data_IF_463482526598
#
_entry.id   IF_463482526598
#
_cell.length_a   1.000
_cell.length_b   1.000
_cell.length_c   1.000
_cell.angle_alpha   90.00
_cell.angle_beta   90.00
_cell.angle_gamma   90.00
#
_symmetry.space_group_name_H-M   'P 1'
#
loop_
_entity.id
_entity.type
_entity.pdbx_description
1 polymer ?
#
# COMPACT_ATOMS: atom_id res chain seq x y z
N UNK A 1 -21.97 -18.96 5.93
CA UNK A 1 -22.43 -17.01 6.40
C UNK A 1 -21.56 -16.30 5.24
N UNK A 2 -21.88 -15.74 4.42
CA UNK A 2 -21.42 -14.67 3.21
C UNK A 2 -21.13 -13.65 3.48
N UNK A 3 -19.58 -14.39 3.25
CA UNK A 3 -18.73 -13.05 4.61
C UNK A 3 -18.81 -11.60 3.44
N UNK A 4 -18.67 -11.67 2.42
CA UNK A 4 -18.75 -10.23 1.65
C UNK A 4 -19.70 -11.25 0.24
N UNK A 5 -20.30 -9.98 -0.78
CA UNK A 5 -20.89 -10.34 -1.60
C UNK A 5 -19.66 -10.52 -3.09
N UNK A 6 -19.98 -10.81 -4.16
CA UNK A 6 -19.21 -10.79 -5.38
C UNK A 6 -19.27 -9.37 -5.73
N UNK A 7 -20.12 -8.65 -6.30
CA UNK A 7 -19.94 -7.50 -6.19
C UNK A 7 -19.15 -6.30 -5.99
N UNK A 8 -19.29 -6.95 -4.34
CA UNK A 8 -18.38 -6.00 -3.81
C UNK A 8 -16.84 -6.26 -3.95
N UNK A 9 -16.51 -7.21 -4.35
CA UNK A 9 -15.29 -7.65 -4.60
C UNK A 9 -14.80 -7.45 -6.21
N UNK A 10 -15.79 -7.35 -6.43
CA UNK A 10 -15.62 -6.93 -8.31
C UNK A 10 -15.55 -5.30 -8.32
N UNK A 11 -16.21 -4.39 -7.87
CA UNK A 11 -15.96 -2.76 -7.59
C UNK A 11 -14.23 -2.62 -6.96
N UNK A 12 -14.22 -2.84 -5.93
CA UNK A 12 -12.95 -2.94 -5.01
C UNK A 12 -11.52 -3.42 -6.03
N UNK A 13 -12.08 -4.33 -6.91
CA UNK A 13 -10.68 -4.74 -7.93
C UNK A 13 -10.23 -6.02 -7.44
N UNK A 14 -10.52 -6.85 -6.65
CA UNK A 14 -10.33 -8.10 -5.88
C UNK A 14 -9.57 -9.15 -7.19
N UNK A 15 -10.40 -9.34 -8.18
CA UNK A 15 -10.49 -10.07 -9.21
C UNK A 15 -9.15 -9.92 -10.45
N UNK A 16 -8.18 -9.01 -10.08
CA UNK A 16 -7.39 -8.19 -11.16
C UNK A 16 -6.14 -9.36 -10.05
N UNK A 17 -5.68 -10.26 -10.89
CA UNK A 17 -4.38 -10.49 -10.92
C UNK A 17 -3.00 -9.49 -11.49
N UNK A 18 -1.74 -10.36 -11.51
CA UNK A 18 -0.58 -9.66 -12.43
C UNK A 18 -0.73 -9.85 -13.43
N UNK A 19 0.30 -9.43 -14.24
CA UNK A 19 0.41 -9.61 -15.71
C UNK A 19 0.70 -11.43 -16.23
N UNK A 20 0.51 -11.62 -17.89
CA UNK A 20 0.43 -13.32 -17.96
C UNK A 20 2.06 -13.59 -17.91
N UNK A 21 3.18 -12.56 -17.64
CA UNK A 21 4.46 -13.20 -17.70
C UNK A 21 4.97 -13.48 -16.08
N UNK A 22 4.31 -12.35 -15.45
CA UNK A 22 5.06 -13.18 -13.90
C UNK A 22 3.72 -13.72 -12.93
N UNK A 23 3.51 -14.93 -13.45
CA UNK A 23 2.27 -15.98 -12.90
C UNK A 23 3.35 -17.12 -12.22
N UNK A 24 2.41 -17.29 -10.86
CA UNK A 24 3.20 -18.86 -10.62
C UNK A 24 2.23 -19.67 -11.21
N UNK A 25 3.08 -21.29 -11.73
CA UNK A 25 1.62 -22.44 -11.77
C UNK A 25 1.08 -23.05 -11.28
N UNK A 26 1.74 -22.60 -9.80
CA UNK A 26 0.46 -23.25 -8.51
C UNK A 26 -0.88 -22.24 -8.67
N UNK A 27 -0.78 -21.34 -9.16
CA UNK A 27 -1.70 -20.50 -8.46
C UNK A 27 -2.86 -20.72 -10.07
N UNK A 28 -2.54 -21.28 -10.63
CA UNK A 28 -3.50 -22.10 -11.86
C UNK A 28 -4.74 -22.54 -11.53
N UNK A 29 -5.08 -22.48 -10.07
CA UNK A 29 -6.33 -23.28 -9.67
C UNK A 29 -7.30 -22.55 -9.50
N UNK A 30 -6.29 -20.93 -9.08
CA UNK A 30 -7.05 -20.11 -8.68
C UNK A 30 -7.52 -18.93 -9.80
N UNK A 31 -6.92 -19.11 -10.68
CA UNK A 31 -6.84 -18.37 -11.93
C UNK A 31 -8.00 -18.69 -12.74
N UNK A 32 -8.75 -17.70 -13.55
CA UNK A 32 -9.99 -17.83 -13.95
C UNK A 32 -9.85 -17.68 -15.54
N UNK A 33 -9.28 -16.68 -15.93
CA UNK A 33 -8.78 -16.53 -17.47
C UNK A 33 -8.03 -15.20 -17.53
N UNK A 34 -7.35 -14.72 -18.30
CA UNK A 34 -6.37 -13.93 -18.86
C UNK A 34 -7.21 -13.09 -19.93
N UNK A 35 -7.39 -11.62 -19.24
CA UNK A 35 -7.94 -10.70 -20.48
C UNK A 35 -6.45 -9.23 -20.53
N UNK A 36 -6.36 -8.91 -21.71
CA UNK A 36 -5.50 -7.94 -21.75
C UNK A 36 -4.09 -7.81 -21.70
N UNK A 37 -3.98 -8.94 -21.11
CA UNK A 37 -2.73 -9.32 -20.69
C UNK A 37 -2.29 -9.36 -19.06
N UNK A 38 -3.64 -9.39 -18.57
CA UNK A 38 -3.70 -9.55 -16.93
C UNK A 38 -4.32 -10.74 -16.84
N UNK A 39 -4.02 -11.49 -15.79
CA UNK A 39 -4.70 -12.49 -15.02
C UNK A 39 -5.69 -12.32 -14.01
N UNK A 40 -7.29 -12.85 -14.47
CA UNK A 40 -8.12 -12.41 -13.88
C UNK A 40 -8.18 -13.50 -12.56
N UNK A 41 -8.72 -13.64 -11.14
CA UNK A 41 -8.42 -14.47 -9.75
C UNK A 41 -9.91 -14.82 -10.16
N UNK A 42 -10.38 -16.11 -9.78
CA UNK A 42 -11.30 -16.67 -9.82
C UNK A 42 -12.56 -16.42 -8.21
N UNK A 43 -13.23 -15.40 -8.47
CA UNK A 43 -13.69 -14.70 -7.46
C UNK A 43 -14.48 -15.96 -6.30
N UNK A 44 -15.14 -16.78 -7.02
CA UNK A 44 -15.91 -17.84 -6.18
C UNK A 44 -14.71 -18.54 -5.07
N UNK A 45 -13.47 -18.96 -5.91
CA UNK A 45 -12.53 -19.54 -5.26
C UNK A 45 -11.94 -18.43 -3.86
N UNK A 46 -11.74 -17.09 -4.57
CA UNK A 46 -11.56 -16.07 -2.94
C UNK A 46 -12.62 -16.11 -2.03
N UNK A 47 -13.94 -16.51 -2.30
CA UNK A 47 -14.99 -16.34 -1.54
C UNK A 47 -14.94 -17.52 -0.65
N UNK A 48 -14.67 -18.79 -1.15
CA UNK A 48 -14.85 -20.08 -0.44
C UNK A 48 -13.18 -20.25 0.86
N UNK A 49 -11.87 -19.43 0.25
CA UNK A 49 -11.06 -19.64 0.64
C UNK A 49 -11.07 -18.29 1.69
N UNK A 50 -11.90 -17.34 1.59
CA UNK A 50 -11.94 -16.69 2.56
C UNK A 50 -13.22 -17.09 3.58
N UNK A 51 -14.13 -17.51 3.58
CA UNK A 51 -14.84 -17.76 4.37
C UNK A 51 -14.20 -19.31 5.34
N UNK A 52 -13.33 -19.93 4.53
CA UNK A 52 -12.39 -20.95 5.49
C UNK A 52 -11.57 -20.06 6.30
N UNK A 53 -10.61 -19.14 5.86
CA UNK A 53 -9.72 -18.09 6.57
C UNK A 53 -10.40 -17.31 7.93
N UNK A 54 -11.68 -16.81 7.43
CA UNK A 54 -12.52 -16.15 8.55
C UNK A 54 -13.12 -17.08 9.50
N UNK A 55 -13.03 -18.13 9.28
CA UNK A 55 -13.94 -19.00 10.54
C UNK A 55 -12.64 -19.26 11.13
N UNK A 56 -11.63 -19.59 10.67
CA UNK A 56 -10.40 -20.45 11.13
C UNK A 56 -9.84 -19.22 12.03
N UNK A 57 -9.72 -17.92 11.65
CA UNK A 57 -9.09 -16.81 12.77
C UNK A 57 -10.28 -16.49 13.84
N UNK A 58 -11.37 -16.40 13.27
CA UNK A 58 -12.62 -16.23 14.19
C UNK A 58 -12.41 -17.47 15.68
N UNK A 59 -12.00 -17.91 15.41
CA UNK A 59 -12.02 -19.90 15.93
C UNK A 59 -10.61 -19.44 17.12
N UNK A 60 -9.66 -19.39 16.37
CA UNK A 60 -8.43 -18.84 17.19
C UNK A 60 -8.24 -17.81 18.13
N UNK A 61 -9.02 -16.66 17.91
CA UNK A 61 -9.65 -15.11 18.61
C UNK A 61 -10.47 -15.31 19.77
N UNK A 62 -11.63 -16.35 19.47
CA UNK A 62 -12.36 -17.02 20.27
C UNK A 62 -12.03 -17.65 21.63
N UNK A 63 -10.80 -18.47 21.16
CA UNK A 63 -9.79 -18.92 22.12
C UNK A 63 -8.85 -18.34 23.25
N UNK A 64 -9.03 -16.75 22.79
CA UNK A 64 -8.12 -15.26 23.62
C UNK A 64 -6.55 -15.33 22.90
N UNK A 65 -6.29 -16.11 21.17
CA UNK A 65 -5.18 -16.00 20.38
C UNK A 65 -4.82 -14.85 20.25
N UNK A 66 -3.70 -14.05 19.96
CA UNK A 66 -3.47 -13.22 19.69
C UNK A 66 -3.17 -13.27 17.86
N UNK A 67 -3.18 -11.87 17.09
CA UNK A 67 -3.06 -12.33 15.61
C UNK A 67 -2.38 -10.89 15.53
N UNK A 68 -0.92 -11.21 14.64
CA UNK A 68 -0.09 -10.53 13.80
C UNK A 68 -0.44 -9.89 12.59
N UNK A 69 -0.54 -8.42 12.17
CA UNK A 69 -0.85 -8.44 10.71
C UNK A 69 0.47 -7.74 10.21
N UNK A 70 0.68 -8.15 8.51
CA UNK A 70 1.96 -8.29 8.43
C UNK A 70 1.92 -7.65 6.24
N UNK A 71 1.79 -6.13 6.39
CA UNK A 71 2.10 -5.81 5.32
C UNK A 71 3.36 -4.55 5.21
N UNK A 72 4.01 -4.94 4.43
CA UNK A 72 5.06 -3.51 4.33
C UNK A 72 4.95 -2.32 2.83
N UNK A 73 4.20 -3.52 1.80
CA UNK A 73 3.83 -2.47 0.33
C UNK A 73 3.75 -1.27 0.75
N UNK A 74 3.77 -0.34 0.56
CA UNK A 74 2.93 1.02 0.56
C UNK A 74 1.51 1.12 0.40
N UNK A 75 1.18 0.18 -0.26
CA UNK A 75 -0.38 0.17 -0.61
C UNK A 75 -0.97 -0.60 0.68
N UNK A 76 -0.16 -1.12 1.29
CA UNK A 76 -1.36 -1.94 2.93
C UNK A 76 -0.81 -1.01 4.04
N UNK A 77 0.47 -0.47 3.90
CA UNK A 77 0.86 0.01 5.68
C UNK A 77 0.00 0.65 6.17
N UNK A 78 -0.76 2.02 5.58
CA UNK A 78 -2.00 2.21 5.87
C UNK A 78 -3.43 1.78 6.42
N UNK A 79 -3.84 0.37 5.32
CA UNK A 79 -4.90 -0.25 6.14
C UNK A 79 -4.27 -1.12 7.48
N UNK A 80 -3.22 -1.94 7.49
CA UNK A 80 -2.60 -2.96 7.92
C UNK A 80 -2.74 -2.20 9.64
N UNK A 81 -1.92 -0.97 9.64
CA UNK A 81 -2.10 0.01 10.85
C UNK A 81 -3.74 0.13 11.43
N UNK A 82 -4.49 0.74 10.55
CA UNK A 82 -5.89 0.92 10.82
C UNK A 82 -6.83 -0.48 11.54
N UNK A 83 -6.43 -1.61 10.25
CA UNK A 83 -7.47 -2.63 11.20
C UNK A 83 -6.87 -3.31 12.24
N UNK A 84 -5.36 -2.94 12.41
CA UNK A 84 -5.24 -4.14 13.14
C UNK A 84 -5.11 -3.31 14.30
N UNK A 85 -5.33 -2.33 14.54
CA UNK A 85 -5.31 -0.70 15.85
C UNK A 85 -7.01 -1.33 15.99
N UNK A 86 -7.83 -1.02 15.54
CA UNK A 86 -9.19 -1.46 15.46
C UNK A 86 -9.84 -3.18 15.75
N UNK A 87 -9.13 -3.65 15.44
CA UNK A 87 -8.55 -5.25 15.86
C UNK A 87 -8.35 -5.73 17.28
N UNK A 88 -7.45 -4.27 17.85
CA UNK A 88 -6.52 -4.93 19.22
C UNK A 88 -5.21 -5.68 18.75
N UNK A 89 -4.86 -5.89 17.48
CA UNK A 89 -4.24 -7.13 17.25
C UNK A 89 -2.60 -6.01 16.94
N UNK A 90 -1.91 -7.15 16.77
CA UNK A 90 0.06 -6.53 16.83
C UNK A 90 -0.19 -6.21 15.03
N UNK A 91 0.78 -5.22 14.51
CA UNK A 91 0.86 -5.27 13.20
C UNK A 91 2.41 -5.33 13.16
N UNK A 92 2.98 -5.35 11.65
CA UNK A 92 4.10 -4.97 11.25
C UNK A 92 3.65 -4.20 10.30
N UNK A 93 3.91 -2.65 9.45
CA UNK A 93 4.12 -1.79 8.82
C UNK A 93 4.83 -1.74 7.31
N UNK A 94 6.02 -1.53 8.89
CA UNK A 94 6.85 -0.62 7.20
C UNK A 94 7.95 -1.78 7.23
N UNK A 95 8.78 -2.48 7.72
CA UNK A 95 9.78 -3.62 7.64
C UNK A 95 9.98 -4.43 8.33
N UNK A 96 10.06 -5.83 8.27
CA UNK A 96 10.37 -7.14 8.48
C UNK A 96 11.62 -7.24 8.91
N UNK A 97 11.88 -7.19 10.30
CA UNK A 97 12.74 -7.25 10.77
C UNK A 97 13.29 -9.09 10.66
N UNK A 98 14.46 -9.60 9.99
CA UNK A 98 15.13 -10.81 9.70
C UNK A 98 15.21 -11.40 11.86
N UNK A 99 14.40 -12.74 11.86
CA UNK A 99 14.48 -12.87 13.45
C UNK A 99 13.15 -12.46 14.15
N UNK A 100 12.96 -11.44 13.61
CA UNK A 100 11.18 -11.13 14.76
C UNK A 100 10.44 -12.08 15.75
N UNK A 101 10.30 -13.49 14.82
CA UNK A 101 9.94 -14.37 15.74
C UNK A 101 10.81 -15.28 15.79
N UNK A 102 11.55 -15.01 15.06
CA UNK A 102 12.78 -16.70 15.43
C UNK A 102 14.04 -16.46 16.46
N UNK A 103 14.53 -15.31 16.55
CA UNK A 103 14.75 -14.31 17.60
C UNK A 103 14.24 -13.32 18.51
N UNK A 104 12.75 -13.79 18.90
CA UNK A 104 12.29 -12.98 19.83
C UNK A 104 12.76 -12.46 20.48
N UNK A 105 13.47 -13.21 21.57
CA UNK A 105 14.48 -12.93 22.64
C UNK A 105 15.37 -11.60 22.57
N UNK A 106 15.27 -11.44 21.15
CA UNK A 106 16.43 -10.13 21.23
C UNK A 106 15.87 -9.38 20.71
N UNK A 107 14.91 -8.96 19.89
CA UNK A 107 13.27 -8.02 19.78
C UNK A 107 12.95 -7.49 21.01
N UNK A 108 12.77 -8.48 21.61
CA UNK A 108 12.13 -8.00 22.61
C UNK A 108 12.84 -7.06 24.04
N UNK A 109 14.64 -7.42 23.64
CA UNK A 109 15.62 -6.25 24.01
C UNK A 109 15.46 -4.80 23.44
N UNK A 110 15.08 -4.76 21.96
CA UNK A 110 15.18 -4.08 21.62
C UNK A 110 13.68 -3.67 21.79
N UNK A 111 12.60 -3.50 22.21
CA UNK A 111 11.68 -3.41 22.50
C UNK A 111 11.56 -2.52 23.96
N UNK A 112 12.92 -3.49 24.97
CA UNK A 112 12.55 -2.76 26.31
C UNK A 112 13.54 -0.98 26.22
N UNK A 113 14.38 -1.63 25.08
CA UNK A 113 15.37 -0.22 24.75
C UNK A 113 14.12 0.84 24.34
N UNK A 114 13.17 0.81 23.70
CA UNK A 114 12.57 1.96 22.74
C UNK A 114 11.79 2.40 24.37
N UNK A 115 10.91 1.34 25.15
CA UNK A 115 10.08 2.01 26.18
C UNK A 115 11.03 2.83 27.21
N UNK A 116 12.09 1.79 27.78
CA UNK A 116 12.79 2.59 28.71
C UNK A 116 13.42 3.98 27.70
N UNK A 117 13.74 4.61 26.94
CA UNK A 117 13.53 5.81 25.57
C UNK A 117 12.37 6.52 26.75
N UNK A 118 10.86 6.18 26.04
CA UNK A 118 10.20 6.70 26.24
C UNK A 118 9.82 7.20 27.60
N UNK A 119 10.25 6.05 29.37
CA UNK A 119 10.37 6.11 30.06
C UNK A 119 11.25 7.46 30.90
N UNK A 120 12.47 8.04 29.57
CA UNK A 120 13.03 8.75 29.87
C UNK A 120 12.62 10.01 29.57
N UNK A 121 12.09 9.96 28.52
CA UNK A 121 11.57 11.45 28.03
C UNK A 121 10.07 11.65 28.99
N UNK A 122 9.28 10.90 28.60
CA UNK A 122 8.09 11.00 29.88
C UNK A 122 8.84 12.09 31.31
N UNK A 123 9.60 11.03 31.98
CA UNK A 123 9.70 11.49 33.46
C UNK A 123 11.28 12.79 33.72
N UNK A 124 11.36 13.22 32.33
CA UNK A 124 12.44 14.21 31.66
C UNK A 124 13.66 13.77 31.80
N UNK A 125 14.32 12.92 32.36
CA UNK A 125 15.87 12.70 32.45
C UNK A 125 15.90 12.96 31.11
N UNK A 126 15.63 12.58 29.99
CA UNK A 126 16.03 12.98 28.95
C UNK A 126 16.83 14.50 29.13
N UNK A 127 16.01 15.70 29.51
CA UNK A 127 16.74 16.65 29.80
C UNK A 127 18.20 17.13 30.06
N UNK A 128 18.62 16.10 30.99
CA UNK A 128 20.07 15.76 31.83
C UNK A 128 21.10 15.57 30.91
N UNK A 129 20.97 15.07 29.93
CA UNK A 129 22.25 14.54 29.10
C UNK A 129 22.05 15.84 28.44
N UNK A 130 23.55 15.33 27.34
CA UNK A 130 23.65 17.07 25.95
C UNK A 130 22.60 16.85 24.96
N UNK A 131 22.56 17.76 24.32
CA UNK A 131 21.83 17.96 23.20
C UNK A 131 22.17 17.06 21.97
N UNK A 132 23.63 16.49 21.93
CA UNK A 132 23.84 15.28 21.23
C UNK A 132 23.47 14.31 21.01
N UNK A 133 23.49 13.73 22.72
CA UNK A 133 23.18 12.78 23.47
C UNK A 133 21.20 12.45 23.24
N UNK A 134 20.70 13.06 23.49
CA UNK A 134 19.00 13.77 23.53
C UNK A 134 18.85 13.29 21.94
N UNK A 135 19.67 14.14 20.39
CA UNK A 135 19.43 13.68 19.55
C UNK A 135 19.51 12.21 18.99
N UNK A 136 20.93 11.55 19.79
CA UNK A 136 20.90 10.01 19.18
C UNK A 136 19.66 9.51 20.07
N UNK A 137 19.14 9.61 20.85
CA UNK A 137 18.08 9.01 21.80
C UNK A 137 16.97 9.26 20.92
N UNK A 138 16.59 10.34 20.60
CA UNK A 138 15.43 10.94 19.95
C UNK A 138 15.30 9.71 18.45
N UNK A 139 16.51 10.14 17.83
CA UNK A 139 16.52 9.51 16.52
C UNK A 139 16.55 7.65 16.80
N UNK A 140 17.14 7.20 18.36
CA UNK A 140 17.21 6.05 17.92
C UNK A 140 15.55 5.18 18.48
N UNK A 141 14.91 6.24 19.40
CA UNK A 141 13.42 6.42 19.35
C UNK A 141 12.15 5.81 18.31
N UNK A 142 12.44 7.02 17.31
CA UNK A 142 12.10 7.40 16.16
C UNK A 142 12.14 6.14 15.18
N UNK A 143 13.79 5.17 15.36
CA UNK A 143 13.97 4.03 14.54
C UNK A 143 13.14 3.08 14.96
N UNK A 144 13.07 2.36 16.17
CA UNK A 144 12.38 1.94 17.10
C UNK A 144 10.87 1.56 16.72
N UNK A 145 10.08 3.12 17.23
CA UNK A 145 8.93 2.65 17.20
C UNK A 145 8.17 2.77 15.59
N UNK A 146 9.11 3.09 14.33
CA UNK A 146 8.71 2.76 13.49
C UNK A 146 8.78 1.33 13.26
N UNK A 147 9.99 0.25 13.28
CA UNK A 147 10.09 -0.99 13.02
C UNK A 147 9.26 -1.62 14.09
N UNK A 148 8.94 -1.36 15.38
CA UNK A 148 8.70 -2.31 16.49
C UNK A 148 7.16 -1.67 17.39
N UNK A 149 6.79 -0.66 16.67
CA UNK A 149 5.44 0.33 18.02
C UNK A 149 4.53 -0.92 18.16
N UNK A 150 4.23 -1.37 16.48
CA UNK A 150 2.99 -2.22 16.55
C UNK A 150 2.85 -3.73 17.24
N UNK A 151 4.26 -4.30 17.28
CA UNK A 151 4.96 -5.67 18.43
C UNK A 151 5.18 -4.70 20.05
N UNK A 152 5.33 -4.02 20.29
CA UNK A 152 5.84 -3.57 21.54
C UNK A 152 4.91 -3.99 22.72
N UNK A 153 3.66 -4.28 22.49
CA UNK A 153 2.86 -4.81 23.88
C UNK A 153 3.28 -6.24 23.87
N UNK A 154 3.54 -6.62 22.64
CA UNK A 154 3.64 -8.09 22.48
C UNK A 154 4.59 -8.84 23.21
N UNK A 155 3.94 -9.27 24.53
CA UNK A 155 5.05 -10.44 25.56
C UNK A 155 5.52 -12.30 25.30
N UNK A 156 4.03 -12.33 24.10
CA UNK A 156 4.86 -13.62 23.78
C UNK A 156 4.44 -13.87 22.05
N UNK A 157 4.76 -15.34 21.40
CA UNK A 157 4.51 -15.52 20.13
C UNK A 157 3.32 -15.37 20.09
N UNK A 158 2.79 -14.11 18.52
CA UNK A 158 1.25 -14.69 17.75
C UNK A 158 0.51 -15.79 17.63
N UNK A 159 -0.42 -16.53 17.69
CA UNK A 159 -1.34 -17.79 18.08
C UNK A 159 -0.94 -17.79 16.35
N UNK A 160 -1.64 -16.64 15.43
CA UNK A 160 -1.83 -16.09 13.96
C UNK A 160 -1.13 -15.55 13.16
N UNK A 161 -0.91 -15.78 11.75
CA UNK A 161 -0.51 -13.97 11.68
C UNK A 161 -1.03 -14.01 9.93
N UNK A 162 -1.23 -13.20 9.74
CA UNK A 162 -2.02 -12.56 8.82
C UNK A 162 -1.17 -11.94 7.70
N UNK A 163 -0.86 -12.21 6.55
CA UNK A 163 0.43 -11.60 5.71
C UNK A 163 -0.14 -10.69 4.42
N UNK A 164 0.21 -9.61 3.71
CA UNK A 164 -0.27 -9.21 2.49
C UNK A 164 1.19 -9.25 1.50
N UNK A 165 0.54 -9.81 0.61
CA UNK A 165 1.77 -10.34 -0.27
C UNK A 165 3.09 -11.79 0.42
N UNK A 166 2.92 -12.65 0.53
CA UNK A 166 3.58 -13.79 0.93
C UNK A 166 5.45 -13.45 0.02
N UNK A 167 4.98 -13.23 -0.95
CA UNK A 167 6.51 -13.07 -1.98
C UNK A 167 7.15 -11.74 -1.43
N UNK A 168 6.98 -10.42 -1.01
CA UNK A 168 7.46 -9.58 -0.33
C UNK A 168 8.05 -10.08 1.17
N UNK A 169 6.78 -10.24 1.62
CA UNK A 169 6.82 -11.18 3.22
C UNK A 169 7.67 -12.32 3.08
N UNK A 170 8.63 -12.60 2.29
CA UNK A 170 9.05 -14.38 2.59
C UNK A 170 9.15 -13.83 3.83
N UNK A 171 10.40 -13.63 4.22
CA UNK A 171 10.86 -13.81 5.71
C UNK A 171 10.20 -13.69 6.66
N UNK A 172 9.24 -12.94 6.68
CA UNK A 172 7.90 -13.45 7.50
C UNK A 172 7.20 -14.68 7.59
N UNK A 173 7.05 -15.15 6.64
CA UNK A 173 6.07 -16.49 6.40
C UNK A 173 7.20 -17.56 6.65
N UNK A 174 8.62 -17.16 6.41
CA UNK A 174 9.60 -18.43 6.35
C UNK A 174 9.92 -18.78 8.03
N UNK A 175 9.40 -17.68 8.79
CA UNK A 175 9.59 -17.61 10.07
C UNK A 175 8.66 -18.28 11.18
N UNK A 176 7.40 -17.98 10.25
CA UNK A 176 6.11 -18.23 11.17
C UNK A 176 5.77 -19.73 10.94
N UNK A 177 6.41 -20.53 9.64
CA UNK A 177 6.40 -21.55 9.33
C UNK A 177 7.63 -22.65 10.12
N UNK A 178 8.39 -21.87 10.66
CA UNK A 178 9.51 -23.24 11.03
C UNK A 178 8.96 -23.00 12.34
N UNK A 179 7.78 -22.13 13.31
CA UNK A 179 7.79 -21.85 14.54
C UNK A 179 6.36 -22.40 14.45
N UNK A 180 5.55 -23.15 13.29
CA UNK A 180 4.47 -23.98 13.29
C UNK A 180 2.80 -22.66 13.44
N UNK A 181 3.51 -21.63 13.26
CA UNK A 181 2.32 -20.21 13.75
C UNK A 181 2.01 -20.07 12.40
N UNK A 182 -0.02 -20.89 12.06
CA UNK A 182 -0.76 -20.39 11.03
C UNK A 182 -0.25 -19.23 10.16
N UNK A 183 -0.28 -19.89 8.55
CA UNK A 183 -0.48 -17.99 7.81
C UNK A 183 -1.15 -17.91 7.20
N UNK A 184 -2.30 -16.69 6.97
CA UNK A 184 -3.28 -16.61 6.95
C UNK A 184 -2.71 -15.66 5.47
N UNK A 185 -2.73 -15.83 4.32
CA UNK A 185 -2.57 -14.74 3.42
C UNK A 185 -3.31 -14.13 2.25
N UNK A 186 -3.13 -12.91 1.65
CA UNK A 186 -3.54 -12.49 0.68
C UNK A 186 -2.64 -12.99 -0.79
N UNK A 187 -3.05 -13.37 -1.32
CA UNK A 187 -2.09 -14.13 -2.72
C UNK A 187 -2.51 -13.93 -3.97
N UNK A 188 -1.46 -13.52 -4.49
CA UNK A 188 -2.10 -12.76 -6.05
C UNK A 188 -1.33 -13.52 -6.92
N UNK A 189 -1.53 -13.72 -8.18
CA UNK A 189 -0.75 -15.14 -9.56
C UNK A 189 0.29 -15.26 -9.18
N UNK A 190 1.68 -14.03 -8.68
CA UNK A 190 2.73 -14.42 -9.11
C UNK A 190 3.01 -15.00 -7.83
N UNK A 191 2.46 -15.29 -6.63
CA UNK A 191 3.00 -15.88 -5.47
C UNK A 191 2.30 -17.49 -5.50
N UNK A 192 3.02 -18.44 -4.27
CA UNK A 192 3.08 -19.47 -4.44
C UNK A 192 2.07 -20.06 -3.05
N UNK A 193 0.82 -20.56 -3.48
CA UNK A 193 0.00 -20.59 -2.90
C UNK A 193 0.14 -21.62 -1.53
N UNK A 194 1.39 -22.77 -1.82
CA UNK A 194 1.33 -23.50 -0.69
C UNK A 194 2.72 -22.95 -0.21
N UNK A 195 2.99 -21.93 0.16
CA UNK A 195 3.81 -21.13 0.90
C UNK A 195 2.99 -21.02 2.22
N UNK A 196 1.52 -21.22 1.98
CA UNK A 196 0.85 -20.30 3.30
C UNK A 196 -0.03 -21.51 3.79
N UNK A 197 -0.66 -21.69 5.11
CA UNK A 197 -2.06 -22.51 5.77
C UNK A 197 -3.44 -22.31 4.70
N UNK A 198 -3.82 -20.96 4.98
CA UNK A 198 -4.82 -20.10 4.29
C UNK A 198 -4.73 -19.30 3.29
N UNK A 199 -4.53 -19.86 1.94
CA UNK A 199 -4.39 -18.76 0.85
C UNK A 199 -5.67 -17.99 0.33
N UNK A 200 -5.67 -16.77 0.77
CA UNK A 200 -6.76 -16.23 0.05
C UNK A 200 -6.52 -15.69 -1.10
N UNK A 201 -6.98 -15.88 -2.80
CA UNK A 201 -6.32 -15.11 -3.70
C UNK A 201 -7.10 -13.64 -3.74
N UNK A 202 -6.62 -13.17 -4.13
CA UNK A 202 -6.74 -11.78 -4.24
C UNK A 202 -5.75 -10.45 -4.44
N UNK A 203 -5.93 -9.80 -4.97
CA UNK A 203 -5.27 -8.41 -5.65
C UNK A 203 -4.44 -8.00 -4.24
N UNK A 204 -3.15 -7.78 -4.70
CA UNK A 204 -2.42 -7.41 -3.24
C UNK A 204 -1.71 -6.05 -3.79
N UNK A 205 -2.27 -5.61 -4.66
CA UNK A 205 -1.49 -4.33 -5.36
C UNK A 205 -2.56 -2.93 -5.06
N UNK A 206 -3.68 -3.12 -5.38
CA UNK A 206 -4.72 -2.08 -5.31
C UNK A 206 -5.14 -2.32 -3.67
N UNK A 207 -5.03 -0.64 -3.29
CA UNK A 207 -5.18 -0.34 -2.26
C UNK A 207 -6.67 -0.36 -1.80
N UNK A 208 -7.57 -0.40 -2.51
CA UNK A 208 -9.47 -0.78 -2.39
C UNK A 208 -9.47 -2.07 -2.10
N UNK A 209 -8.22 -3.41 -3.08
CA UNK A 209 -8.98 -4.47 -2.96
C UNK A 209 -7.95 -4.69 -1.27
N UNK A 210 -7.00 -4.59 -1.16
CA UNK A 210 -6.39 -4.77 0.00
C UNK A 210 -7.25 -4.58 1.26
N UNK A 211 -7.16 -2.88 1.04
CA UNK A 211 -8.98 -2.58 2.52
C UNK A 211 -9.83 -3.31 2.66
N UNK A 212 -10.89 -3.89 1.47
CA UNK A 212 -12.12 -4.69 1.84
C UNK A 212 -11.49 -6.22 2.10
N UNK A 213 -10.13 -6.33 1.90
CA UNK A 213 -9.93 -7.93 2.18
C UNK A 213 -9.43 -7.85 3.88
N UNK A 214 -8.91 -7.12 3.89
CA UNK A 214 -8.17 -6.79 5.57
C UNK A 214 -9.49 -6.48 6.45
N UNK A 215 -10.28 -5.32 5.94
CA UNK A 215 -11.40 -5.36 7.10
C UNK A 215 -12.00 -6.35 7.52
N UNK A 216 -12.02 -7.15 6.62
CA UNK A 216 -12.87 -8.14 6.72
C UNK A 216 -12.05 -9.19 7.47
N UNK A 217 -10.98 -9.61 7.30
CA UNK A 217 -10.35 -10.21 8.27
C UNK A 217 -10.11 -9.74 9.41
N UNK A 218 -10.26 -8.40 9.66
CA UNK A 218 -10.21 -7.77 11.56
C UNK A 218 -11.58 -7.75 11.72
N UNK A 219 -12.71 -7.55 11.03
CA UNK A 219 -13.87 -7.90 11.55
C UNK A 219 -14.22 -9.69 11.72
N UNK A 220 -13.20 -10.31 11.63
CA UNK A 220 -13.63 -12.15 11.93
C UNK A 220 -12.56 -11.83 13.49
N UNK A 221 -11.66 -11.11 13.70
CA UNK A 221 -10.99 -11.32 15.01
C UNK A 221 -11.86 -10.20 15.77
N UNK A 222 -12.67 -8.95 15.58
CA UNK A 222 -13.15 -8.71 16.38
C UNK A 222 -14.51 -9.23 16.45
N UNK A 223 -15.08 -9.62 15.46
CA UNK A 223 -16.43 -10.77 16.31
C UNK A 223 -16.29 -11.90 17.31
N UNK A 224 -14.83 -12.43 17.19
CA UNK A 224 -14.24 -13.51 18.30
C UNK A 224 -13.84 -12.58 19.14
N UNK A 225 -13.41 -11.92 19.19
CA UNK A 225 -13.28 -10.80 20.49
C UNK A 225 -14.58 -10.32 21.35
N UNK A 226 -15.69 -10.47 20.91
CA UNK A 226 -16.81 -9.55 20.81
C UNK A 226 -16.74 -8.11 20.66
N UNK A 227 -15.83 -7.62 19.51
CA UNK A 227 -15.95 -6.50 19.68
C UNK A 227 -17.13 -5.68 18.36
N UNK A 228 -17.31 -4.27 18.42
CA UNK A 228 -17.89 -4.24 17.47
C UNK A 228 -17.36 -3.97 15.94
N UNK A 229 -18.41 -5.04 15.03
CA UNK A 229 -18.07 -5.08 13.45
C UNK A 229 -17.96 -3.73 13.06
N UNK A 230 -17.30 -3.54 11.41
CA UNK A 230 -17.48 -2.64 10.86
C UNK A 230 -18.82 -3.22 9.38
N UNK A 231 -19.69 -3.46 9.49
CA UNK A 231 -20.69 -3.99 8.40
C UNK A 231 -20.72 -3.71 7.19
N UNK A 232 -19.11 -4.02 6.71
CA UNK A 232 -18.61 -3.84 5.22
C UNK A 232 -19.29 -5.22 4.30
N UNK A 233 -20.05 -6.44 5.13
CA UNK A 233 -20.83 -7.34 4.57
C UNK A 233 -22.07 -6.87 3.76
N UNK A 234 -22.89 -5.87 4.38
CA UNK A 234 -23.61 -5.67 4.41
C UNK A 234 -24.23 -4.93 3.00
N UNK A 235 -24.59 -4.92 1.99
CA UNK A 235 -24.82 -4.63 0.57
C UNK A 235 -25.53 -5.57 -0.53
N UNK A 236 -26.72 -5.54 -0.12
CA UNK A 236 -27.42 -6.70 -1.06
C UNK A 236 -28.06 -5.97 -2.22
N UNK A 237 -27.40 -6.63 -3.14
CA UNK A 237 -27.21 -6.63 -4.52
C UNK A 237 -27.31 -8.16 -5.29
N UNK A 238 -27.23 -7.79 -6.56
CA UNK A 238 -27.89 -8.84 -7.40
C UNK A 238 -26.82 -9.83 -7.75
N UNK A 239 -26.79 -11.40 -7.73
CA UNK A 239 -25.99 -12.25 -7.83
C UNK A 239 -24.89 -11.38 -9.15
N UNK A 240 -23.38 -10.96 -9.17
CA UNK A 240 -23.27 -11.34 -10.28
C UNK A 240 -22.40 -12.54 -10.77
N UNK A 241 -22.52 -13.19 -12.16
CA UNK A 241 -21.83 -14.12 -12.44
C UNK A 241 -20.17 -13.89 -12.79
N UNK A 242 -19.62 -14.57 -12.89
CA UNK A 242 -17.94 -14.78 -13.65
C UNK A 242 -18.14 -13.82 -14.81
N UNK A 243 -18.98 -14.35 -15.61
CA UNK A 243 -19.65 -13.83 -17.13
C UNK A 243 -19.14 -12.37 -17.08
N UNK A 244 -20.00 -11.78 -16.19
CA UNK A 244 -20.14 -10.45 -16.18
C UNK A 244 -19.09 -9.48 -15.38
N UNK A 245 -18.18 -10.01 -14.62
CA UNK A 245 -17.16 -9.29 -14.15
C UNK A 245 -16.15 -9.51 -15.26
N UNK A 246 -15.68 -10.57 -16.38
CA UNK A 246 -15.20 -10.75 -17.75
C UNK A 246 -15.75 -9.26 -18.01
N UNK A 247 -17.43 -8.78 -18.65
CA UNK A 247 -17.45 -7.87 -19.17
C UNK A 247 -17.35 -6.86 -18.71
N UNK A 248 -16.83 -6.66 -17.40
CA UNK A 248 -16.97 -5.33 -16.84
C UNK A 248 -15.14 -5.33 -16.95
N UNK A 249 -14.61 -6.15 -16.84
CA UNK A 249 -13.22 -5.59 -17.13
C UNK A 249 -12.87 -5.33 -18.82
N UNK A 250 -13.76 -6.38 -19.09
CA UNK A 250 -13.72 -5.27 -21.25
C UNK A 250 -14.07 -4.21 -21.25
N UNK A 251 -14.97 -3.52 -20.41
CA UNK A 251 -15.42 -2.42 -20.46
C UNK A 251 -14.26 -1.31 -20.21
N UNK A 252 -14.03 -1.60 -18.82
CA UNK A 252 -13.55 -0.74 -17.92
C UNK A 252 -11.78 -0.56 -19.10
N UNK A 253 -11.34 -1.79 -19.71
CA UNK A 253 -10.22 -2.13 -20.54
C UNK A 253 -10.37 -0.58 -21.59
N UNK A 254 -11.53 -1.40 -22.07
CA UNK A 254 -11.47 -0.34 -23.57
C UNK A 254 -11.76 1.18 -23.28
N UNK A 255 -12.64 1.64 -21.95
CA UNK A 255 -12.38 3.21 -21.18
C UNK A 255 -11.03 3.16 -21.08
N UNK A 256 -10.15 2.78 -20.56
CA UNK A 256 -9.03 3.08 -20.33
C UNK A 256 -8.35 3.36 -21.74
N UNK A 257 -8.01 2.68 -22.78
CA UNK A 257 -7.99 2.90 -24.01
C UNK A 257 -8.02 3.67 -24.43
N UNK A 258 -9.33 4.46 -24.55
CA UNK A 258 -10.46 5.42 -24.98
C UNK A 258 -9.60 6.56 -24.60
N UNK A 259 -9.33 6.72 -23.11
CA UNK A 259 -9.10 7.84 -22.38
C UNK A 259 -7.44 7.52 -22.58
N UNK A 260 -6.44 7.00 -22.94
CA UNK A 260 -5.50 6.89 -23.11
C UNK A 260 -5.35 7.67 -24.56
N UNK A 261 -6.23 7.29 -25.36
CA UNK A 261 -5.94 7.86 -26.80
C UNK A 261 -6.16 9.21 -27.00
N UNK A 262 -7.29 9.74 -26.13
CA UNK A 262 -7.72 10.81 -26.22
C UNK A 262 -6.60 12.13 -25.09
N UNK A 263 -5.88 11.25 -24.27
CA UNK A 263 -4.83 12.07 -23.58
C UNK A 263 -3.31 11.84 -24.94
N UNK A 264 -3.30 11.27 -24.92
CA UNK A 264 -2.21 11.35 -26.60
C UNK A 264 -2.57 12.39 -27.53
N UNK A 265 -3.60 12.48 -27.84
CA UNK A 265 -4.22 13.41 -29.19
C UNK A 265 -4.23 14.58 -28.50
N UNK A 266 -4.54 14.79 -27.01
CA UNK A 266 -4.56 16.24 -26.46
C UNK A 266 -3.04 16.69 -26.52
N UNK A 267 -2.27 15.36 -25.97
CA UNK A 267 -0.91 16.19 -26.11
C UNK A 267 -0.15 16.40 -27.58
N UNK A 268 -0.53 15.53 -28.30
CA UNK A 268 -0.30 16.52 -29.49
C UNK A 268 -0.75 17.31 -30.07
N UNK A 269 -2.12 17.99 -30.02
CA UNK A 269 -2.58 19.16 -30.16
C UNK A 269 -1.84 20.27 -29.32
N UNK A 270 -1.57 20.16 -28.37
CA UNK A 270 -0.70 20.97 -27.66
C UNK A 270 0.91 21.27 -28.24
N UNK A 271 1.45 20.20 -28.82
CA UNK A 271 2.40 20.49 -29.28
C UNK A 271 2.78 20.93 -30.54
N UNK A 272 1.41 20.54 -31.40
CA UNK A 272 1.03 21.51 -32.71
C UNK A 272 0.60 22.87 -32.69
N UNK A 273 0.21 23.01 -31.32
CA UNK A 273 -0.08 24.59 -31.02
C UNK A 273 1.27 25.21 -30.87
N UNK A 274 2.20 25.02 -29.81
CA UNK A 274 3.44 25.10 -29.80
C UNK A 274 4.34 25.69 -30.68
N UNK A 275 4.29 24.31 -31.75
CA UNK A 275 5.03 24.53 -33.42
C UNK A 275 4.26 25.92 -34.36
N UNK A 276 3.14 26.05 -34.18
CA UNK A 276 2.05 27.06 -34.94
C UNK A 276 2.44 28.28 -34.57
N UNK A 277 3.06 28.60 -33.42
CA UNK A 277 3.29 29.78 -32.26
C UNK A 277 5.04 30.14 -32.54
N UNK A 278 5.28 29.64 -33.67
CA UNK A 278 6.76 29.55 -33.52
C UNK A 278 6.94 30.80 -34.83
N UNK A 279 6.71 31.89 -35.02
CA UNK A 279 6.85 32.71 -36.26
C UNK A 279 8.47 32.92 -36.54
N UNK A 280 8.65 31.97 -37.50
CA UNK A 280 9.91 32.49 -38.46
C UNK A 280 11.01 32.69 -38.55
N UNK A 281 11.81 33.93 -37.24
CA UNK A 281 12.92 34.22 -37.29
C UNK A 281 13.84 33.23 -36.69
N UNK A 282 13.96 32.43 -37.46
CA UNK A 282 15.66 31.80 -37.69
C UNK A 282 16.27 33.15 -37.24
N UNK A 283 17.06 33.04 -35.85
CA UNK A 283 18.46 33.95 -35.57
C UNK A 283 19.10 33.57 -36.47
N UNK A 284 19.33 33.56 -37.98
CA UNK A 284 20.64 33.00 -38.45
C UNK A 284 22.15 33.99 -38.25
N UNK A 285 22.48 33.38 -37.17
CA UNK A 285 24.23 33.89 -36.65
C UNK A 285 24.93 34.22 -38.39
N UNK A 286 24.24 35.47 -38.90
CA UNK A 286 26.20 35.50 -40.04
C UNK A 286 27.28 36.10 -39.42
N UNK A 287 27.95 34.46 -39.26
CA UNK A 287 29.63 34.58 -39.51
C UNK A 287 29.69 35.61 -40.19
N UNK A 288 30.37 36.90 -39.90
CA UNK A 288 31.53 37.53 -40.53
C UNK A 288 32.70 36.81 -40.82
N UNK A 289 33.34 37.49 -41.98
CA UNK A 289 34.40 36.86 -42.54
C UNK A 289 35.78 36.38 -41.66
N UNK A 290 35.95 37.12 -40.37
CA UNK A 290 36.65 36.87 -39.27
C UNK A 290 36.78 36.48 -38.09
N UNK A 291 35.29 35.60 -38.03
CA UNK A 291 35.27 34.20 -36.47
C UNK A 291 34.90 35.07 -35.55
N UNK A 292 34.30 35.92 -35.37
CA UNK A 292 33.88 36.94 -34.17
C UNK A 292 32.92 37.42 -33.86
N UNK A 293 32.29 36.92 -32.75
CA UNK A 293 30.50 37.14 -32.41
C UNK A 293 30.52 38.43 -32.39
N UNK A 294 30.09 39.62 -33.31
CA UNK A 294 29.31 40.89 -32.91
C UNK A 294 28.14 40.78 -32.17
N UNK A 295 28.27 41.04 -30.52
CA UNK A 295 27.13 41.75 -29.67
C UNK A 295 26.04 43.19 -30.00
N UNK A 296 25.28 41.98 -30.58
CA UNK A 296 24.30 43.56 -30.86
C UNK A 296 23.59 43.94 -29.78
N UNK A 297 23.37 45.01 -29.29
CA UNK A 297 22.75 46.05 -28.19
C UNK A 297 21.35 46.08 -29.13
N UNK A 298 20.04 46.03 -28.24
CA UNK A 298 18.74 46.70 -29.01
C UNK A 298 18.92 47.71 -28.63
N UNK A 299 18.41 48.72 -29.80
CA UNK A 299 18.06 50.16 -29.62
C UNK A 299 17.08 50.31 -28.16
N UNK A 300 16.66 51.38 -28.37
CA UNK A 300 15.80 52.41 -26.82
C UNK A 300 14.18 52.14 -28.14
N UNK A 301 13.20 52.13 -27.39
CA UNK A 301 11.77 53.12 -27.09
C UNK A 301 10.52 51.86 -26.89
N UNK A 302 10.85 51.58 -25.14
CA UNK A 302 8.89 51.85 -25.42
C UNK A 302 8.54 52.09 -23.93
N UNK A 303 8.33 53.08 -23.57
CA UNK A 303 8.06 53.94 -21.99
C UNK A 303 7.45 52.80 -21.42
N UNK A 304 8.21 52.73 -19.67
CA UNK A 304 7.27 52.01 -18.87
C UNK A 304 6.12 53.12 -18.03
N UNK A 305 5.18 53.16 -17.56
CA UNK A 305 4.67 53.93 -16.64
C UNK A 305 5.05 54.02 -15.17
N UNK A 306 4.99 54.80 -15.06
CA UNK A 306 5.59 55.40 -13.65
C UNK A 306 4.68 54.24 -12.32
N UNK A 307 5.06 54.03 -11.64
CA UNK A 307 4.39 53.94 -9.88
C UNK A 307 4.72 54.47 -9.10
N UNK A 308 3.65 55.44 -9.12
CA UNK A 308 3.56 56.81 -7.73
C UNK A 308 3.80 56.00 -6.83
N UNK A 309 5.06 56.82 -5.77
CA UNK A 309 5.25 56.39 -4.40
C UNK A 309 4.27 57.48 -3.70
N UNK A 310 3.88 57.27 -2.76
CA UNK A 310 2.99 57.78 -1.70
C UNK A 310 4.13 57.54 -0.61
N UNK A 311 4.53 58.74 -0.40
CA UNK A 311 5.50 59.34 0.90
C UNK A 311 4.58 60.28 1.29
N UNK A 312 4.19 60.27 2.58
CA UNK A 312 3.77 60.89 3.76
C UNK A 312 2.86 62.08 3.62
N UNK A 313 2.51 62.36 4.86
CA UNK A 313 2.71 63.20 5.74
C UNK A 313 1.99 63.61 7.16
N UNK A 314 1.98 63.11 8.24
CA UNK A 314 1.57 63.51 9.47
C UNK A 314 0.41 64.74 9.58
N UNK A 315 -0.86 64.37 10.32
CA UNK A 315 -1.08 65.33 11.49
C UNK A 315 -1.22 64.70 12.70
#
# INVERSE_FOLDING_TARGET
MTVVSMRKMLENGVHFGHQTRKWNPNMKQYIYTAKNGVYIIDLNKTEAQLEEAYNALKKITEDGGKVLFVGTKKQSQATILEEALRSGSFYVNQRWLGGTLTNFRTIQKSIKTLIDIEEMESNGTLAVYTKKEQSVFLKKKEKLDNFLGGIKDMKKLPDAMFVVDPLEEHNAVAEARKLNIPVFALIDTNADPRTVDYPIPSNDDAVRSIKLMVSLIADAICEGKNLPLENVAEEEGEDITMKDVIKKVEEDAAEYERRRRAKFEEHRQQMGNRRGSYNGERRVFRRDANGNRANARPAENASAPKAEAKTEVKA
#
